data_IF_702423000334
#
_entry.id   IF_702423000334
#
_cell.length_a   1.000
_cell.length_b   1.000
_cell.length_c   1.000
_cell.angle_alpha   90.00
_cell.angle_beta   90.00
_cell.angle_gamma   90.00
#
_symmetry.space_group_name_H-M   'P 1'
#
loop_
_entity.id
_entity.type
_entity.pdbx_description
1 polymer ?
#
# COMPACT_ATOMS: atom_id res chain seq x y z
N UNK A 1 7.75 -27.10 37.65
CA UNK A 1 9.02 -26.41 37.68
C UNK A 1 9.22 -25.78 36.75
N UNK A 2 9.67 -26.78 36.13
CA UNK A 2 10.67 -27.06 35.02
C UNK A 2 10.20 -26.01 33.54
N UNK A 3 8.55 -26.33 32.94
CA UNK A 3 7.51 -25.81 31.66
C UNK A 3 7.51 -24.50 32.59
N UNK A 4 7.62 -23.44 33.35
CA UNK A 4 7.40 -22.24 33.71
C UNK A 4 8.45 -21.47 33.87
N UNK A 5 9.63 -22.48 34.57
CA UNK A 5 10.70 -21.70 33.70
C UNK A 5 11.50 -21.57 32.22
N UNK A 6 11.07 -22.73 31.37
CA UNK A 6 11.47 -22.39 30.43
C UNK A 6 10.25 -21.39 29.64
N UNK A 7 8.99 -21.48 29.92
CA UNK A 7 8.39 -20.47 29.50
C UNK A 7 9.02 -18.54 29.85
N UNK A 8 9.53 -18.45 30.91
CA UNK A 8 9.75 -17.28 31.65
C UNK A 8 10.84 -17.38 30.81
N UNK A 9 12.01 -18.04 30.79
CA UNK A 9 12.92 -17.69 29.72
C UNK A 9 12.98 -17.11 28.19
N UNK A 10 12.07 -18.17 27.89
CA UNK A 10 11.62 -17.72 26.61
C UNK A 10 11.04 -15.99 26.78
N UNK A 11 10.26 -15.65 27.32
CA UNK A 11 9.74 -13.98 27.53
C UNK A 11 10.89 -13.38 27.96
N UNK A 12 11.71 -13.55 28.44
CA UNK A 12 12.94 -12.91 28.34
C UNK A 12 14.10 -12.76 27.43
N UNK A 13 14.18 -13.66 26.69
CA UNK A 13 14.83 -13.89 25.52
C UNK A 13 13.93 -12.91 24.24
N UNK A 14 12.67 -13.22 24.61
CA UNK A 14 11.90 -12.27 23.21
C UNK A 14 11.78 -10.93 24.02
N UNK A 15 12.24 -10.26 25.04
CA UNK A 15 12.05 -9.24 25.35
C UNK A 15 13.62 -8.46 24.91
N UNK A 16 14.65 -9.27 25.69
CA UNK A 16 15.87 -8.56 25.16
C UNK A 16 16.39 -8.50 23.72
N UNK A 17 15.72 -9.62 22.92
CA UNK A 17 15.59 -9.28 21.42
C UNK A 17 15.37 -8.09 20.91
N UNK A 18 13.75 -7.35 20.96
CA UNK A 18 12.90 -6.26 21.23
C UNK A 18 13.94 -5.28 21.47
N UNK A 19 14.69 -5.18 22.39
CA UNK A 19 15.52 -4.33 23.38
C UNK A 19 16.43 -3.92 22.32
N UNK A 20 17.03 -5.04 21.37
CA UNK A 20 18.23 -5.05 21.08
C UNK A 20 17.75 -4.55 19.56
N UNK A 21 16.50 -4.89 19.25
CA UNK A 21 16.20 -4.21 17.85
C UNK A 21 15.25 -3.01 18.28
N UNK A 22 15.31 -2.50 18.83
CA UNK A 22 14.87 -1.06 19.07
C UNK A 22 15.85 0.02 19.21
N UNK A 23 17.27 -0.81 19.74
CA UNK A 23 18.35 -0.12 20.01
C UNK A 23 19.11 0.10 18.61
N UNK A 24 19.03 -0.93 17.86
CA UNK A 24 19.51 -0.74 16.62
C UNK A 24 18.73 0.04 15.62
N UNK A 25 17.32 0.07 15.75
CA UNK A 25 16.29 1.14 15.51
C UNK A 25 16.34 2.50 15.91
N UNK A 26 16.64 2.58 17.05
CA UNK A 26 17.19 3.66 17.66
C UNK A 26 18.75 4.93 17.33
N UNK A 27 19.68 3.62 16.30
CA UNK A 27 20.94 3.97 16.35
C UNK A 27 20.70 4.76 14.77
N UNK A 28 19.06 3.94 13.87
CA UNK A 28 19.04 4.41 12.53
C UNK A 28 18.04 5.67 12.95
N UNK A 29 17.36 5.56 13.47
CA UNK A 29 16.70 6.74 13.88
C UNK A 29 17.42 7.85 14.19
N UNK A 30 18.61 8.12 15.24
CA UNK A 30 19.19 9.12 15.17
C UNK A 30 19.72 9.84 13.67
N UNK A 31 19.79 9.46 12.28
CA UNK A 31 19.81 9.96 11.62
C UNK A 31 18.77 10.04 10.85
N UNK A 32 17.04 10.15 11.37
CA UNK A 32 15.79 10.61 10.57
C UNK A 32 15.83 12.25 11.41
N UNK A 33 16.88 12.64 12.37
CA UNK A 33 16.65 13.94 13.07
C UNK A 33 16.57 15.02 12.07
N UNK A 34 15.45 15.59 11.44
CA UNK A 34 15.66 16.19 10.43
C UNK A 34 15.81 17.68 10.96
N UNK A 35 15.94 18.74 10.16
CA UNK A 35 15.85 20.49 10.00
C UNK A 35 14.68 20.79 9.21
N UNK A 36 14.32 21.38 8.97
CA UNK A 36 13.69 22.66 7.81
C UNK A 36 14.61 22.61 6.63
N UNK A 37 15.26 23.39 6.71
CA UNK A 37 16.23 23.27 5.63
C UNK A 37 16.50 22.31 5.01
N UNK A 38 16.11 20.88 5.56
CA UNK A 38 16.53 19.56 5.47
C UNK A 38 15.27 19.03 4.35
N UNK A 39 14.46 19.46 5.10
CA UNK A 39 12.75 18.83 4.73
C UNK A 39 12.35 20.15 3.06
N UNK A 40 13.00 21.45 3.22
CA UNK A 40 12.94 22.03 2.03
C UNK A 40 13.65 21.26 0.87
N UNK A 41 14.68 21.40 1.17
CA UNK A 41 15.84 20.88 0.20
C UNK A 41 14.59 19.34 -0.22
N UNK A 42 14.39 18.33 0.43
CA UNK A 42 13.45 17.20 -0.49
C UNK A 42 12.28 18.15 -0.75
N UNK A 43 11.71 18.74 -0.36
CA UNK A 43 10.53 19.09 -0.98
C UNK A 43 10.89 19.47 -2.94
N UNK A 44 12.16 20.50 -2.63
CA UNK A 44 12.28 20.88 -3.95
C UNK A 44 13.29 19.97 -4.84
N UNK A 45 13.45 18.60 -4.56
CA UNK A 45 13.95 17.85 -5.25
C UNK A 45 12.63 16.67 -6.00
N UNK A 46 11.12 16.60 -4.73
CA UNK A 46 10.03 16.37 -5.01
C UNK A 46 9.20 16.50 -6.09
N UNK A 47 9.66 18.22 -6.10
CA UNK A 47 8.52 18.89 -6.90
C UNK A 47 8.81 19.00 -8.41
N UNK A 48 10.71 18.72 -8.31
CA UNK A 48 11.75 18.66 -9.88
C UNK A 48 11.58 16.79 -10.19
N UNK A 49 11.09 15.70 -9.69
CA UNK A 49 10.74 14.49 -9.49
C UNK A 49 9.39 14.40 -10.25
N UNK A 50 8.72 15.08 -9.42
CA UNK A 50 7.10 15.67 -10.18
C UNK A 50 6.72 15.95 -11.46
N UNK A 51 7.63 17.00 -11.87
CA UNK A 51 7.88 17.80 -12.79
C UNK A 51 8.41 17.00 -14.44
N UNK A 52 8.87 16.06 -13.77
CA UNK A 52 9.25 15.09 -14.50
C UNK A 52 8.26 14.03 -14.92
N UNK A 53 7.55 13.68 -13.89
CA UNK A 53 6.74 11.95 -13.99
C UNK A 53 4.85 12.51 -14.13
N UNK A 54 5.15 13.82 -13.34
CA UNK A 54 3.59 14.05 -13.29
C UNK A 54 3.30 15.49 -13.57
N UNK A 55 3.69 16.15 -14.62
CA UNK A 55 3.71 17.91 -14.78
C UNK A 55 2.47 18.73 -14.35
N UNK A 56 1.08 17.93 -14.18
CA UNK A 56 -0.42 18.31 -13.89
C UNK A 56 0.25 18.57 -12.54
N UNK A 57 0.19 17.02 -11.81
CA UNK A 57 0.43 17.20 -10.14
C UNK A 57 1.69 18.20 -9.81
N UNK A 58 2.77 18.65 -10.32
CA UNK A 58 3.63 19.61 -9.88
C UNK A 58 3.23 21.07 -10.63
N UNK A 59 2.51 20.93 -11.55
CA UNK A 59 1.91 22.81 -11.70
C UNK A 59 0.70 22.56 -10.47
N UNK A 60 -0.29 21.79 -10.34
CA UNK A 60 -1.00 21.93 -9.04
C UNK A 60 -0.28 22.23 -7.48
N UNK A 61 0.89 21.23 -7.18
CA UNK A 61 1.36 21.85 -5.90
C UNK A 61 2.99 22.86 -5.80
N UNK A 62 3.18 23.06 -6.82
CA UNK A 62 3.85 24.64 -6.68
C UNK A 62 3.46 25.25 -6.42
N UNK A 63 2.24 25.92 -6.66
CA UNK A 63 1.34 26.98 -5.69
C UNK A 63 0.35 26.45 -4.70
N UNK A 64 0.45 25.41 -4.36
CA UNK A 64 -0.12 24.80 -3.35
C UNK A 64 -0.09 25.71 -2.06
N UNK A 65 -1.19 25.53 -0.92
CA UNK A 65 -0.86 26.35 -0.03
C UNK A 65 -2.18 25.68 1.15
N UNK A 66 -1.54 24.39 2.18
CA UNK A 66 -2.66 23.39 2.65
C UNK A 66 -2.93 24.32 3.70
N UNK A 67 -4.19 24.11 4.25
CA UNK A 67 -4.98 24.43 5.31
C UNK A 67 -5.57 23.81 6.50
N UNK A 68 -5.18 22.60 6.56
CA UNK A 68 -5.93 21.70 7.50
C UNK A 68 -4.25 21.25 8.10
N UNK A 69 -3.26 20.31 7.07
CA UNK A 69 -2.51 19.50 7.64
C UNK A 69 -1.27 19.64 6.98
N UNK A 70 -0.35 19.86 7.81
CA UNK A 70 0.61 20.62 7.59
C UNK A 70 2.05 19.99 8.33
N UNK A 71 3.66 20.13 7.46
CA UNK A 71 4.04 19.38 8.31
C UNK A 71 4.94 19.98 9.25
N UNK A 72 5.45 19.55 10.28
CA UNK A 72 5.81 19.81 11.90
C UNK A 72 7.35 18.90 12.11
N UNK A 73 7.88 19.46 12.65
CA UNK A 73 8.69 18.72 13.31
C UNK A 73 8.59 18.69 14.79
N UNK A 74 8.44 17.86 15.21
CA UNK A 74 8.15 17.31 16.26
C UNK A 74 9.03 16.53 17.51
N UNK A 75 9.28 16.80 18.26
CA UNK A 75 11.10 16.41 18.91
C UNK A 75 12.00 15.51 17.98
N UNK A 76 12.21 16.53 17.02
CA UNK A 76 13.29 16.46 15.75
C UNK A 76 12.90 15.68 14.95
N UNK A 77 11.10 14.94 14.79
CA UNK A 77 11.33 14.11 13.43
C UNK A 77 9.94 14.97 12.48
N UNK A 78 10.40 14.59 11.43
CA UNK A 78 8.90 15.79 10.62
C UNK A 78 7.97 14.65 10.59
N UNK A 79 6.62 15.71 11.03
CA UNK A 79 5.61 14.83 11.43
C UNK A 79 4.48 15.55 10.68
N UNK A 80 3.07 14.94 10.52
CA UNK A 80 1.95 15.48 10.15
C UNK A 80 1.00 16.20 11.02
N UNK A 81 0.86 17.83 11.15
CA UNK A 81 0.15 18.40 12.23
C UNK A 81 -0.97 18.67 11.74
N UNK A 82 -2.40 17.75 12.10
CA UNK A 82 -3.90 18.78 12.33
C UNK A 82 -4.16 19.90 13.07
N UNK A 83 -4.28 21.17 12.11
CA UNK A 83 -4.42 22.61 12.54
C UNK A 83 -5.63 22.26 13.11
N UNK A 84 -6.81 21.60 13.08
CA UNK A 84 -7.97 21.94 13.61
C UNK A 84 -8.08 21.37 14.93
N UNK A 85 -7.46 19.84 15.05
CA UNK A 85 -7.44 19.33 15.92
C UNK A 85 -5.76 20.02 16.96
N UNK A 86 -5.25 20.24 16.81
CA UNK A 86 -3.67 20.66 17.05
C UNK A 86 -2.93 19.38 17.50
N UNK A 87 -3.48 17.98 16.81
CA UNK A 87 -2.69 16.94 17.10
C UNK A 87 -1.75 16.91 15.66
N UNK A 88 -0.69 15.47 15.84
CA UNK A 88 -0.13 14.92 15.09
C UNK A 88 -0.74 14.07 14.42
N UNK A 89 -0.51 13.54 13.38
CA UNK A 89 -1.30 12.45 12.72
C UNK A 89 -0.30 10.83 13.28
N UNK A 90 0.53 11.11 13.60
CA UNK A 90 1.76 10.02 14.16
C UNK A 90 2.00 10.23 15.79
N UNK A 91 1.53 9.84 16.71
CA UNK A 91 1.85 9.57 18.10
C UNK A 91 3.16 10.09 18.55
N UNK A 92 4.26 8.97 17.79
CA UNK A 92 5.75 9.00 17.78
C UNK A 92 6.18 8.40 16.59
N UNK A 93 7.50 8.86 16.14
CA UNK A 93 8.19 9.30 15.01
C UNK A 93 8.00 8.24 13.72
N UNK A 94 7.29 8.68 12.56
CA UNK A 94 6.54 8.18 11.20
C UNK A 94 7.11 7.18 10.92
N UNK A 95 8.74 7.07 10.86
CA UNK A 95 9.17 5.58 10.29
C UNK A 95 8.97 4.77 10.90
N UNK A 96 9.23 4.58 12.22
CA UNK A 96 9.08 3.82 13.23
C UNK A 96 7.75 3.22 13.28
N UNK A 97 6.67 3.86 12.93
CA UNK A 97 5.28 3.29 12.77
C UNK A 97 5.29 2.58 11.35
N UNK A 98 6.08 3.69 10.29
CA UNK A 98 5.75 2.82 9.04
C UNK A 98 6.44 1.36 9.08
N UNK A 99 7.66 1.17 9.87
CA UNK A 99 8.44 0.35 9.49
C UNK A 99 7.44 -1.14 10.53
N UNK A 100 7.14 -0.89 11.37
CA UNK A 100 6.16 -1.79 12.12
C UNK A 100 5.37 -2.11 11.49
N UNK A 101 4.23 -1.08 10.80
CA UNK A 101 3.46 -1.49 9.93
C UNK A 101 4.02 -2.44 8.53
N UNK A 102 4.71 -1.86 7.66
CA UNK A 102 5.66 -2.78 7.23
C UNK A 102 5.66 -4.49 7.23
N UNK A 103 6.66 -4.11 8.49
CA UNK A 103 6.98 -5.77 8.77
C UNK A 103 5.75 -6.44 9.52
N UNK A 104 4.86 -6.10 9.70
CA UNK A 104 3.18 -6.93 10.06
C UNK A 104 2.57 -7.17 9.22
N UNK A 105 3.03 -6.22 7.89
CA UNK A 105 1.99 -6.38 6.88
C UNK A 105 2.33 -7.35 5.68
N UNK A 106 4.13 -7.47 5.91
CA UNK A 106 4.23 -8.97 4.66
C UNK A 106 4.32 -9.89 5.37
N UNK A 107 3.92 -10.49 6.53
CA UNK A 107 3.67 -11.28 7.33
C UNK A 107 2.28 -11.74 6.58
N UNK A 108 1.39 -10.88 6.18
CA UNK A 108 0.10 -11.23 6.76
C UNK A 108 -0.73 -10.31 5.96
N UNK A 109 0.16 -10.03 4.78
CA UNK A 109 -0.83 -9.06 3.54
C UNK A 109 -2.45 -9.64 3.40
N UNK A 110 -2.66 -7.89 3.16
CA UNK A 110 -4.28 -7.89 3.25
C UNK A 110 -3.95 -8.08 1.49
N UNK A 111 -5.63 -9.00 0.49
CA UNK A 111 -5.12 -8.89 -0.78
C UNK A 111 -6.27 -9.23 -1.23
N UNK A 112 -7.15 -8.66 -1.79
CA UNK A 112 -8.35 -9.21 -2.98
C UNK A 112 -7.66 -10.01 -4.15
N UNK A 113 -8.64 -11.02 -4.73
CA UNK A 113 -8.18 -11.92 -5.32
C UNK A 113 -9.62 -12.85 -6.36
N UNK A 114 -9.45 -13.30 -7.63
CA UNK A 114 -10.55 -13.16 -8.40
C UNK A 114 -10.54 -14.84 -7.51
N UNK A 115 -11.94 -15.21 -6.93
CA UNK A 115 -12.05 -16.42 -6.81
C UNK A 115 -13.71 -17.29 -7.40
N UNK A 116 -12.94 -18.31 -8.52
CA UNK A 116 -13.79 -18.78 -9.19
C UNK A 116 -14.21 -20.05 -8.20
N UNK A 117 -15.64 -19.99 -7.94
CA UNK A 117 -16.70 -20.71 -7.52
C UNK A 117 -17.25 -21.91 -8.52
N UNK A 118 -16.73 -23.06 -8.06
CA UNK A 118 -17.63 -23.95 -9.42
C UNK A 118 -18.76 -23.96 -9.44
N UNK A 119 -19.92 -24.27 -10.33
CA UNK A 119 -21.17 -24.17 -11.13
C UNK A 119 -21.36 -25.46 -10.26
N UNK A 120 -21.26 -26.15 -9.24
CA UNK A 120 -21.94 -27.11 -8.77
C UNK A 120 -22.68 -27.78 -9.60
N UNK A 121 -24.50 -27.21 -10.36
CA UNK A 121 -25.43 -27.86 -10.64
C UNK A 121 -25.23 -27.78 -11.95
N UNK A 122 -24.24 -26.80 -12.64
CA UNK A 122 -24.54 -26.79 -14.27
C UNK A 122 -26.05 -27.01 -14.35
N UNK A 123 -27.03 -26.31 -14.31
CA UNK A 123 -28.48 -26.66 -14.30
C UNK A 123 -28.62 -26.26 -15.73
N UNK A 124 -27.75 -25.79 -16.36
CA UNK A 124 -27.77 -25.19 -18.37
C UNK A 124 -27.25 -25.93 -18.65
N UNK A 125 -26.32 -26.98 -18.20
CA UNK A 125 -25.68 -28.18 -18.87
C UNK A 125 -24.36 -27.64 -19.54
N UNK A 126 -23.96 -26.22 -19.66
CA UNK A 126 -23.13 -25.55 -20.40
C UNK A 126 -21.65 -26.44 -20.46
N UNK A 127 -20.85 -26.73 -21.52
CA UNK A 127 -20.10 -27.56 -21.89
C UNK A 127 -18.52 -26.74 -21.05
N UNK A 128 -18.57 -25.59 -21.18
CA UNK A 128 -17.30 -24.76 -20.49
C UNK A 128 -17.56 -24.50 -18.84
N UNK A 129 -18.81 -24.63 -18.58
CA UNK A 129 -18.93 -25.18 -16.93
C UNK A 129 -18.17 -26.12 -16.31
N UNK A 130 -18.62 -27.44 -16.85
CA UNK A 130 -18.05 -28.22 -16.62
C UNK A 130 -16.69 -28.61 -16.46
N UNK A 131 -15.90 -28.08 -17.69
CA UNK A 131 -14.05 -28.36 -17.49
C UNK A 131 -13.94 -27.32 -16.61
N UNK A 132 -14.18 -25.86 -16.20
CA UNK A 132 -13.92 -24.72 -15.49
C UNK A 132 -14.22 -25.48 -14.01
N UNK A 133 -15.37 -26.34 -13.64
CA UNK A 133 -15.33 -27.52 -12.34
C UNK A 133 -14.65 -28.28 -12.09
N UNK A 134 -14.38 -28.86 -13.55
CA UNK A 134 -12.53 -29.53 -13.00
C UNK A 134 -11.25 -28.97 -12.73
N UNK A 135 -11.27 -27.72 -13.37
CA UNK A 135 -9.86 -27.14 -13.35
C UNK A 135 -9.79 -26.85 -11.76
N UNK A 136 -11.15 -25.85 -11.46
CA UNK A 136 -11.01 -25.26 -9.77
C UNK A 136 -11.22 -27.00 -8.62
N UNK A 137 -11.38 -27.83 -9.07
CA UNK A 137 -11.35 -28.89 -8.31
C UNK A 137 -9.43 -29.13 -8.41
N UNK A 138 -9.11 -29.71 -9.67
CA UNK A 138 -8.00 -30.01 -9.65
C UNK A 138 -6.72 -28.80 -9.48
N UNK A 139 -6.88 -27.43 -9.23
CA UNK A 139 -6.48 -26.66 -8.32
C UNK A 139 -6.68 -26.42 -6.94
N UNK A 140 -7.85 -26.70 -6.41
CA UNK A 140 -8.39 -26.98 -5.08
C UNK A 140 -7.60 -28.13 -4.62
N UNK A 141 -7.70 -29.26 -5.00
CA UNK A 141 -6.77 -30.19 -4.20
C UNK A 141 -5.38 -29.89 -4.34
N UNK A 142 -4.37 -29.49 -5.42
CA UNK A 142 -3.34 -28.78 -5.41
C UNK A 142 -2.86 -28.08 -4.12
N UNK A 143 -3.54 -27.11 -4.20
CA UNK A 143 -3.46 -25.86 -3.30
C UNK A 143 -3.96 -26.25 -1.63
N UNK A 144 -4.64 -26.64 -1.42
CA UNK A 144 -4.99 -27.60 -0.58
C UNK A 144 -3.85 -28.52 0.45
N UNK A 145 -3.03 -28.81 -0.47
CA UNK A 145 -2.04 -29.34 0.13
C UNK A 145 -1.14 -28.75 0.47
N UNK A 146 -0.86 -26.96 0.26
CA UNK A 146 0.05 -26.33 0.09
C UNK A 146 -0.59 -25.17 0.75
N UNK A 147 -1.64 -25.38 1.72
CA UNK A 147 -2.04 -24.14 2.38
C UNK A 147 -1.97 -23.78 3.84
N UNK A 148 -0.53 -24.75 4.06
CA UNK A 148 -0.16 -24.65 5.37
C UNK A 148 1.64 -23.49 5.19
N UNK A 149 1.03 -23.04 3.89
CA UNK A 149 2.41 -21.49 3.81
C UNK A 149 1.40 -20.45 3.86
N UNK A 150 1.87 -19.64 5.18
CA UNK A 150 1.42 -18.49 5.75
C UNK A 150 1.70 -17.51 4.44
N UNK A 151 0.58 -16.86 3.49
CA UNK A 151 1.00 -16.73 2.29
C UNK A 151 2.08 -15.12 3.03
N UNK A 152 3.40 -15.02 2.98
CA UNK A 152 3.87 -13.27 3.27
C UNK A 152 3.64 -13.23 1.41
N UNK A 153 3.99 -11.14 1.51
CA UNK A 153 4.26 -10.66 0.18
C UNK A 153 5.44 -11.16 -0.16
N UNK A 154 4.82 -11.44 -1.92
CA UNK A 154 6.27 -12.05 -2.53
C UNK A 154 7.10 -10.90 -3.20
N UNK A 155 8.04 -11.08 -3.54
CA UNK A 155 9.09 -10.45 -3.70
C UNK A 155 8.93 -9.90 -5.12
N UNK A 156 7.95 -9.87 -5.86
CA UNK A 156 7.61 -9.69 -6.79
C UNK A 156 5.64 -9.64 -6.74
N UNK A 157 5.43 -8.42 -6.81
CA UNK A 157 4.18 -7.84 -6.40
C UNK A 157 3.54 -7.28 -8.35
N UNK A 158 2.57 -8.00 -8.38
CA UNK A 158 1.90 -7.11 -9.84
C UNK A 158 1.15 -6.49 -9.86
N UNK A 159 0.37 -6.18 -8.18
CA UNK A 159 -0.59 -5.32 -7.96
C UNK A 159 -0.91 -4.78 -6.74
N UNK A 160 -0.56 -3.29 -6.25
CA UNK A 160 -0.30 -3.59 -5.37
C UNK A 160 -1.36 -1.85 -5.07
N UNK A 161 -2.17 -1.41 -4.07
CA UNK A 161 -3.13 -0.28 -3.64
C UNK A 161 -2.46 -0.01 -2.25
N UNK A 162 -2.46 1.25 -1.97
CA UNK A 162 -1.97 2.16 -0.77
C UNK A 162 -2.78 2.91 -0.82
N UNK A 163 -3.69 2.82 0.53
CA UNK A 163 -4.57 3.51 0.73
C UNK A 163 -3.97 4.47 1.96
N UNK A 164 -3.66 6.15 1.10
CA UNK A 164 -3.42 6.92 2.34
C UNK A 164 -1.97 7.04 2.19
N UNK A 165 -1.24 8.18 1.94
CA UNK A 165 0.15 8.28 2.00
C UNK A 165 0.96 8.89 3.27
N UNK A 166 0.17 9.49 3.95
CA UNK A 166 0.66 10.02 5.17
C UNK A 166 2.10 10.80 5.13
N UNK A 167 3.21 10.41 5.60
CA UNK A 167 4.48 10.74 5.59
C UNK A 167 5.58 9.80 4.67
N UNK A 168 4.44 8.92 4.05
CA UNK A 168 5.44 8.56 2.87
C UNK A 168 6.08 7.14 3.56
N UNK A 169 6.91 6.99 4.40
CA UNK A 169 8.17 6.24 4.65
C UNK A 169 7.63 4.65 4.21
N UNK A 170 6.37 4.53 4.45
CA UNK A 170 5.90 3.34 4.38
C UNK A 170 5.71 2.50 2.45
N UNK A 171 5.62 3.65 1.97
CA UNK A 171 6.06 3.54 0.40
C UNK A 171 7.43 3.13 0.35
N UNK A 172 8.64 3.61 0.40
CA UNK A 172 9.80 3.56 0.70
C UNK A 172 10.56 2.67 1.28
N UNK A 173 10.20 2.28 2.30
CA UNK A 173 10.30 0.88 3.02
C UNK A 173 9.86 -0.46 2.14
N UNK A 174 8.65 -0.03 1.36
CA UNK A 174 7.72 -1.40 0.53
C UNK A 174 8.77 -1.61 -0.53
N UNK A 175 8.71 -0.26 -1.32
CA UNK A 175 9.86 -0.05 -2.26
C UNK A 175 11.57 -1.10 -2.16
N UNK A 176 12.02 -0.69 -1.52
CA UNK A 176 13.29 -1.42 -0.96
C UNK A 176 13.20 -2.86 -0.52
N UNK A 177 12.00 -3.58 -0.30
CA UNK A 177 12.17 -4.72 -0.11
C UNK A 177 11.41 -6.12 -1.20
N UNK A 178 10.34 -5.21 -2.29
CA UNK A 178 9.62 -5.76 -3.08
C UNK A 178 9.82 -4.83 -4.58
N UNK A 179 9.47 -5.49 -5.56
CA UNK A 179 9.52 -5.55 -6.96
C UNK A 179 7.95 -5.26 -7.57
N UNK A 180 7.39 -4.06 -7.62
CA UNK A 180 5.78 -3.74 -8.04
C UNK A 180 6.17 -3.68 -9.58
N UNK A 181 4.97 -4.46 -10.55
CA UNK A 181 4.65 -3.93 -11.72
C UNK A 181 3.24 -2.78 -11.46
N UNK A 182 2.70 -2.33 -10.64
CA UNK A 182 1.75 -1.75 -10.86
C UNK A 182 1.84 -0.86 -9.22
N UNK A 183 1.67 0.15 -9.01
CA UNK A 183 1.77 1.04 -7.72
C UNK A 183 0.38 2.08 -7.48
N UNK A 184 -0.74 1.72 -6.87
CA UNK A 184 -1.96 3.00 -6.74
C UNK A 184 -2.08 3.82 -5.73
N UNK A 185 -1.23 4.50 -5.81
CA UNK A 185 -1.05 5.47 -4.61
C UNK A 185 -2.61 6.31 -4.12
N UNK A 186 -3.25 6.41 -3.50
CA UNK A 186 -4.46 7.14 -3.25
C UNK A 186 -4.60 7.44 -1.90
N UNK A 187 -4.79 9.16 -2.59
CA UNK A 187 -4.65 9.91 -0.84
C UNK A 187 -6.12 10.91 -1.13
N UNK A 188 -6.65 11.04 -0.27
CA UNK A 188 -7.85 12.03 -0.39
C UNK A 188 -7.47 12.94 -0.15
N UNK A 189 -6.67 13.43 0.91
CA UNK A 189 -6.59 14.81 1.66
C UNK A 189 -5.10 15.24 0.87
N UNK A 190 -5.20 16.59 -0.28
CA UNK A 190 -4.22 16.86 -1.08
C UNK A 190 -3.33 17.58 -0.01
N UNK A 191 -3.73 18.28 1.56
CA UNK A 191 -3.08 18.65 2.32
C UNK A 191 -1.54 17.25 2.71
N UNK A 192 -2.19 16.37 2.96
CA UNK A 192 -1.57 15.17 3.41
C UNK A 192 -0.70 14.69 2.45
N UNK A 193 -0.68 14.67 1.13
CA UNK A 193 -0.14 14.22 0.03
C UNK A 193 1.23 15.65 -0.36
N UNK A 194 0.52 17.45 0.14
CA UNK A 194 1.35 17.94 -0.06
C UNK A 194 2.90 18.05 1.09
N UNK A 195 2.20 17.88 2.07
CA UNK A 195 2.72 17.13 3.51
C UNK A 195 4.01 16.30 3.06
N UNK A 196 4.03 14.86 2.21
CA UNK A 196 5.05 13.89 2.30
C UNK A 196 5.42 14.79 1.34
N UNK A 197 5.52 15.97 0.64
CA UNK A 197 6.60 16.01 -0.32
C UNK A 197 7.60 16.81 0.40
N UNK A 198 7.96 16.51 1.58
CA UNK A 198 8.72 17.17 2.81
C UNK A 198 8.81 16.07 3.21
N UNK A 199 8.82 14.83 3.22
CA UNK A 199 9.06 14.01 4.27
C UNK A 199 9.62 12.54 3.66
N UNK A 200 8.90 12.11 2.22
CA UNK A 200 9.52 11.28 1.58
C UNK A 200 10.34 11.37 0.21
N UNK A 201 10.69 10.50 0.08
CA UNK A 201 11.52 10.52 -1.34
C UNK A 201 10.70 9.74 -2.47
N UNK A 202 10.44 11.55 -2.98
CA UNK A 202 9.47 10.63 -4.12
C UNK A 202 9.56 10.59 -5.12
N UNK A 203 11.29 11.30 -5.15
CA UNK A 203 12.24 10.83 -6.27
C UNK A 203 12.47 9.53 -6.69
N UNK A 204 12.88 9.02 -5.56
CA UNK A 204 12.85 7.88 -5.30
C UNK A 204 12.06 6.68 -5.03
N UNK A 205 10.86 7.20 -4.89
CA UNK A 205 10.00 5.96 -5.01
C UNK A 205 9.31 5.83 -6.79
N UNK A 206 9.75 7.14 -7.25
CA UNK A 206 9.06 7.23 -8.64
C UNK A 206 10.11 6.59 -9.54
N UNK A 207 11.75 6.89 -9.39
CA UNK A 207 12.70 6.06 -10.07
C UNK A 207 12.57 4.29 -9.58
N UNK A 208 11.92 3.72 -8.49
CA UNK A 208 12.23 2.51 -8.04
C UNK A 208 11.18 1.73 -8.79
N UNK A 209 10.28 2.29 -9.62
CA UNK A 209 9.58 1.14 -10.17
C UNK A 209 10.45 0.62 -10.74
N UNK A 210 9.37 -0.93 -11.64
CA UNK A 210 10.27 -0.97 -13.26
C UNK A 210 10.26 -0.47 -14.17
N UNK A 211 11.33 -0.22 -15.01
CA UNK A 211 11.16 -0.02 -16.41
C UNK A 211 9.82 -0.10 -17.42
N UNK A 212 9.12 -1.34 -16.87
CA UNK A 212 7.78 -1.71 -17.15
C UNK A 212 6.69 -1.26 -16.26
N UNK A 213 7.32 -0.81 -15.22
CA UNK A 213 6.29 -1.22 -14.23
C UNK A 213 5.65 0.51 -13.92
N UNK A 214 4.58 0.62 -13.57
CA UNK A 214 3.53 2.59 -13.38
C UNK A 214 2.84 2.78 -11.73
N UNK A 215 3.43 3.83 -11.92
CA UNK A 215 3.15 4.79 -10.27
C UNK A 215 1.64 5.44 -10.69
N UNK A 216 0.77 5.10 -10.42
CA UNK A 216 -0.53 5.63 -10.43
C UNK A 216 -0.58 6.19 -9.61
N UNK A 217 -1.25 7.55 -9.18
CA UNK A 217 -2.07 8.79 -8.30
C UNK A 217 -3.07 8.96 -8.50
N UNK A 218 -3.58 8.87 -7.82
CA UNK A 218 -5.29 9.35 -7.21
C UNK A 218 -5.46 10.12 -6.38
N UNK A 219 -5.36 11.32 -6.37
CA UNK A 219 -5.47 12.71 -5.10
C UNK A 219 -6.33 13.34 -5.26
N UNK A 220 -6.80 13.65 -3.73
CA UNK A 220 -8.09 14.79 -3.73
C UNK A 220 -9.47 14.13 -3.74
N UNK A 221 -9.11 12.37 -4.25
CA UNK A 221 -10.60 11.70 -4.66
C UNK A 221 -11.61 11.53 -3.44
N UNK A 222 -12.70 11.60 -3.24
CA UNK A 222 -13.63 11.47 -2.07
C UNK A 222 -14.89 10.83 -2.34
N UNK A 223 -14.93 10.35 -3.60
CA UNK A 223 -16.39 9.66 -4.59
C UNK A 223 -15.71 8.46 -5.51
N UNK A 224 -16.59 7.91 -6.28
CA UNK A 224 -16.31 7.06 -6.81
C UNK A 224 -15.48 6.79 -8.00
N UNK A 225 -14.40 8.22 -8.64
CA UNK A 225 -14.16 8.46 -9.14
C UNK A 225 -12.54 7.75 -9.73
N UNK A 226 -12.28 7.28 -8.27
CA UNK A 226 -11.11 6.61 -8.06
C UNK A 226 -10.93 5.00 -8.32
N UNK A 227 -12.09 4.41 -8.44
CA UNK A 227 -12.41 3.40 -8.81
C UNK A 227 -12.44 3.16 -10.49
N UNK A 228 -12.49 3.91 -10.96
CA UNK A 228 -13.08 4.06 -12.49
C UNK A 228 -11.87 4.38 -12.94
N UNK A 229 -10.54 5.54 -12.27
CA UNK A 229 -9.74 5.34 -12.81
C UNK A 229 -8.27 3.94 -12.65
N UNK A 230 -9.14 3.08 -11.46
CA UNK A 230 -8.64 2.10 -11.44
C UNK A 230 -9.01 1.14 -12.49
N UNK A 231 -10.09 1.61 -12.98
CA UNK A 231 -10.84 0.38 -13.83
C UNK A 231 -10.35 0.84 -15.44
N UNK A 232 -10.02 2.10 -15.85
CA UNK A 232 -9.49 2.41 -16.89
C UNK A 232 -7.79 1.75 -16.99
N UNK A 233 -7.23 1.93 -16.18
CA UNK A 233 -6.08 1.84 -15.91
C UNK A 233 -6.00 0.17 -15.97
N UNK A 234 -6.81 -0.68 -15.64
CA UNK A 234 -6.99 -2.24 -15.60
C UNK A 234 -7.34 -2.25 -17.00
N UNK A 235 -8.02 -1.87 -17.54
CA UNK A 235 -8.73 -2.04 -19.17
C UNK A 235 -7.43 -2.19 -20.01
N UNK A 236 -6.70 -0.81 -19.69
CA UNK A 236 -5.26 -0.45 -20.58
C UNK A 236 -4.19 -1.46 -20.32
N UNK A 237 -3.78 -2.21 -19.31
CA UNK A 237 -2.44 -2.78 -19.27
C UNK A 237 -3.22 -4.24 -18.95
N UNK A 238 -4.06 -4.74 -18.94
CA UNK A 238 -4.90 -5.88 -18.96
C UNK A 238 -5.20 -6.50 -17.23
N UNK A 239 -6.93 -7.23 -17.52
CA UNK A 239 -7.61 -7.56 -16.13
C UNK A 239 -6.95 -8.30 -15.43
N UNK A 240 -5.66 -9.60 -16.34
CA UNK A 240 -5.32 -10.21 -15.34
C UNK A 240 -4.33 -10.11 -14.84
N UNK A 241 -4.04 -8.93 -14.22
CA UNK A 241 -2.86 -7.97 -13.42
C UNK A 241 -3.77 -7.74 -12.26
N UNK A 242 -4.88 -7.30 -12.22
CA UNK A 242 -5.56 -7.23 -10.95
C UNK A 242 -6.27 -8.82 -10.55
N UNK A 243 -6.21 -9.76 -10.73
CA UNK A 243 -6.54 -11.11 -10.84
C UNK A 243 -6.24 -11.60 -9.05
N UNK A 244 -5.36 -10.83 -8.86
CA UNK A 244 -4.88 -10.39 -7.49
C UNK A 244 -4.24 -9.69 -7.02
N UNK A 245 -4.45 -8.24 -6.05
CA UNK A 245 -4.18 -7.60 -5.67
C UNK A 245 -3.67 -7.31 -4.44
N UNK A 246 -2.77 -6.58 -3.85
CA UNK A 246 -2.44 -6.36 -2.41
C UNK A 246 -2.80 -5.07 -2.18
N UNK A 247 -3.29 -4.69 -0.87
CA UNK A 247 -3.73 -3.70 -0.13
C UNK A 247 -3.21 -2.92 0.99
N UNK A 248 -3.00 -2.10 1.05
CA UNK A 248 -2.68 -1.65 2.38
C UNK A 248 -3.23 0.08 2.54
N UNK A 249 -3.82 -0.11 3.86
CA UNK A 249 -4.40 1.52 4.66
C UNK A 249 -3.53 1.56 5.47
N UNK A 250 -2.73 2.84 5.24
CA UNK A 250 -1.54 3.04 5.90
C UNK A 250 -2.04 4.03 7.06
N UNK A 251 -3.08 4.86 6.91
CA UNK A 251 -3.46 5.61 8.26
C UNK A 251 -5.11 5.49 8.06
N UNK A 252 -6.10 5.51 8.80
CA UNK A 252 -7.23 5.69 9.22
C UNK A 252 -8.18 7.12 9.41
N UNK A 253 -9.04 7.24 7.87
CA UNK A 253 -9.57 8.61 8.10
C UNK A 253 -10.93 7.94 7.39
N UNK A 254 -12.11 9.02 7.77
CA UNK A 254 -13.31 8.08 7.53
C UNK A 254 -13.63 7.96 5.37
N UNK A 255 -12.93 9.38 5.04
CA UNK A 255 -12.62 8.96 3.11
C UNK A 255 -11.87 7.62 2.61
N UNK A 256 -10.61 7.81 3.16
CA UNK A 256 -9.83 6.54 2.99
C UNK A 256 -10.26 5.05 3.57
N UNK A 257 -10.89 5.28 4.78
CA UNK A 257 -11.39 3.75 4.85
C UNK A 257 -12.66 3.34 3.90
N UNK A 258 -13.52 4.54 3.29
CA UNK A 258 -15.03 4.43 2.26
C UNK A 258 -13.64 3.78 1.44
N UNK A 259 -13.21 4.58 0.50
CA UNK A 259 -12.46 4.24 -0.68
C UNK A 259 -11.55 2.54 -1.03
N UNK A 260 -11.05 2.10 0.19
CA UNK A 260 -10.73 0.82 0.78
C UNK A 260 -11.68 -0.44 0.29
N UNK A 261 -12.94 0.28 1.49
CA UNK A 261 -14.19 -0.60 1.09
C UNK A 261 -14.95 -0.43 -0.15
N UNK A 262 -15.24 0.38 -0.80
CA UNK A 262 -15.28 0.30 -2.28
C UNK A 262 -14.67 -0.25 -3.09
N UNK A 263 -13.16 -0.16 -3.16
CA UNK A 263 -12.48 -1.16 -3.99
C UNK A 263 -12.61 -2.68 -3.39
N UNK A 264 -13.19 -2.61 -2.28
CA UNK A 264 -13.50 -4.25 -1.69
C UNK A 264 -14.57 -4.49 -2.78
N UNK A 265 -15.56 -3.97 -2.47
CA UNK A 265 -17.29 -4.09 -2.94
C UNK A 265 -17.28 -4.13 -4.24
N UNK A 266 -16.64 -3.70 -4.81
CA UNK A 266 -16.49 -3.37 -6.31
C UNK A 266 -15.84 -3.97 -7.39
N UNK A 267 -14.76 -4.77 -6.69
CA UNK A 267 -13.61 -5.47 -7.22
C UNK A 267 -13.93 -6.52 -8.19
N UNK A 268 -14.87 -7.20 -8.29
CA UNK A 268 -15.35 -8.11 -8.99
C UNK A 268 -15.59 -7.40 -10.49
N UNK A 269 -16.34 -5.96 -10.40
CA UNK A 269 -16.32 -4.96 -11.95
C UNK A 269 -14.96 -4.90 -12.65
N UNK A 270 -13.99 -5.43 -12.08
CA UNK A 270 -12.29 -5.07 -12.75
C UNK A 270 -12.43 -6.13 -13.63
N UNK A 271 -12.58 -7.22 -13.01
CA UNK A 271 -12.60 -8.79 -13.33
C UNK A 271 -13.76 -9.04 -14.00
N UNK A 272 -15.09 -8.77 -13.94
CA UNK A 272 -15.95 -9.24 -14.86
C UNK A 272 -15.66 -8.21 -16.74
N UNK A 273 -16.34 -8.73 -17.57
CA UNK A 273 -15.87 -8.97 -19.15
C UNK A 273 -15.02 -9.52 -19.44
N UNK A 274 -14.12 -10.50 -18.63
CA UNK A 274 -13.11 -10.94 -19.30
C UNK A 274 -13.85 -12.42 -19.54
N UNK A 275 -13.83 -12.92 -20.71
CA UNK A 275 -14.23 -14.42 -21.23
C UNK A 275 -15.96 -14.14 -22.08
N UNK A 276 -16.70 -13.00 -21.69
CA UNK A 276 -18.12 -13.18 -21.90
C UNK A 276 -18.30 -12.78 -23.76
N UNK A 277 -17.37 -11.87 -24.06
CA UNK A 277 -17.53 -11.86 -25.50
C UNK A 277 -16.37 -12.18 -26.67
N UNK A 278 -15.38 -12.41 -26.07
CA UNK A 278 -13.83 -12.82 -26.63
C UNK A 278 -14.58 -14.74 -27.17
N UNK A 279 -15.73 -15.52 -26.90
CA UNK A 279 -15.79 -16.67 -26.32
C UNK A 279 -16.95 -16.62 -27.67
N UNK A 280 -17.62 -15.59 -28.33
CA UNK A 280 -18.39 -15.60 -29.13
C UNK A 280 -18.62 -15.72 -30.62
#
# INVERSE_FOLDING_TARGET
LTEKAAKLDQFVARRKAKEQQLQQVANDVSLLVTTEEALRAQFDVNLQALKEYFPDVHEFFSSYRPTRYVVDIHEGFANILDLETNSHLYPYPPYLMALEQIQRYQKKPASTRAMFNPDEKNEAGFLHSDYMNRLINVWREQTEAKSNLQAKLPKKVSNMLLFGVGAGYHIELLLGQHDFDNIFIIESELDIFYASLFTANWRYILDSVSEDGRVHLSLGQQDESFFEDIFERTVINGRYEVMKSFGLVHYRIPTIDALAQEYKDRYYELIQGWGFFDDA
#
